data_IF_303611600519
#
_entry.id   IF_303611600519
#
_cell.length_a   1.000
_cell.length_b   1.000
_cell.length_c   1.000
_cell.angle_alpha   90.00
_cell.angle_beta   90.00
_cell.angle_gamma   90.00
#
_symmetry.space_group_name_H-M   'P 1'
#
loop_
_entity.id
_entity.type
_entity.pdbx_description
1 polymer ?
#
# COMPACT_ATOMS: atom_id res chain seq x y z
N UNK A 1 14.15 -1.41 -3.78
CA UNK A 1 12.79 -0.65 -4.42
C UNK A 1 13.34 0.13 -5.62
N UNK A 2 12.34 -0.25 -6.86
CA UNK A 2 12.32 0.54 -8.32
C UNK A 2 12.51 1.06 -8.31
N UNK A 3 13.21 1.89 -8.97
CA UNK A 3 13.26 3.53 -9.17
C UNK A 3 15.12 3.85 -9.23
N UNK A 4 15.66 3.48 -8.09
CA UNK A 4 17.13 3.52 -8.17
C UNK A 4 18.00 4.05 -9.30
N UNK A 5 17.98 3.39 -10.36
CA UNK A 5 18.45 3.95 -11.86
C UNK A 5 17.42 5.48 -12.28
N UNK A 6 16.73 5.46 -12.52
CA UNK A 6 15.79 7.02 -12.20
C UNK A 6 16.12 7.78 -11.50
N UNK A 7 16.44 7.93 -9.83
CA UNK A 7 17.21 8.57 -8.83
C UNK A 7 18.53 8.95 -9.23
N UNK A 8 19.47 7.93 -9.85
CA UNK A 8 20.59 8.18 -9.67
C UNK A 8 20.75 9.24 -11.40
N UNK A 9 19.78 9.16 -12.30
CA UNK A 9 19.37 9.77 -12.99
C UNK A 9 18.85 11.28 -13.29
N UNK A 10 18.18 11.28 -12.18
CA UNK A 10 18.08 12.56 -11.77
C UNK A 10 18.91 13.58 -10.81
N UNK A 11 20.12 12.94 -10.71
CA UNK A 11 21.15 13.31 -9.28
C UNK A 11 22.37 13.86 -10.28
N UNK A 12 22.06 13.01 -11.37
CA UNK A 12 23.29 13.54 -12.73
C UNK A 12 22.34 14.57 -13.69
N UNK A 13 21.05 15.39 -13.17
CA UNK A 13 20.72 16.16 -13.95
C UNK A 13 19.59 15.84 -15.05
N UNK A 14 19.15 14.59 -15.53
CA UNK A 14 18.31 14.42 -15.96
C UNK A 14 16.96 14.14 -15.91
N UNK A 15 16.13 14.55 -16.69
CA UNK A 15 14.73 14.89 -16.33
C UNK A 15 14.08 12.70 -16.10
N UNK A 16 13.47 13.22 -15.26
CA UNK A 16 12.79 11.46 -14.77
C UNK A 16 11.05 12.14 -14.94
N UNK A 17 10.45 11.44 -15.45
CA UNK A 17 8.65 11.20 -15.48
C UNK A 17 8.81 9.70 -14.30
N UNK A 18 7.92 9.80 -13.58
CA UNK A 18 7.33 9.36 -12.70
C UNK A 18 6.03 8.53 -12.87
N UNK A 19 5.62 6.89 -13.15
CA UNK A 19 4.29 6.65 -13.14
C UNK A 19 4.21 5.42 -12.56
N UNK A 20 3.17 5.46 -11.52
CA UNK A 20 2.95 4.44 -11.04
C UNK A 20 2.02 5.13 -9.10
N UNK A 21 2.34 4.07 -8.36
CA UNK A 21 1.55 3.79 -6.71
C UNK A 21 2.89 4.86 -6.50
N UNK A 22 2.69 6.36 -5.44
CA UNK A 22 1.16 6.35 -5.02
C UNK A 22 0.61 7.22 -5.92
N UNK A 23 0.99 7.38 -7.29
CA UNK A 23 0.36 8.26 -8.27
C UNK A 23 -1.41 7.73 -8.60
N UNK A 24 -2.66 9.11 -8.71
CA UNK A 24 -4.18 8.62 -8.63
C UNK A 24 -4.18 7.81 -9.95
N UNK A 25 -3.45 8.79 -11.19
CA UNK A 25 -2.97 8.05 -12.49
C UNK A 25 -2.78 6.48 -12.94
N UNK A 26 -2.18 6.03 -12.16
CA UNK A 26 -1.85 4.23 -11.78
C UNK A 26 -3.43 4.05 -11.52
N UNK A 27 -3.98 4.20 -10.22
CA UNK A 27 -5.43 3.53 -10.16
C UNK A 27 -6.74 3.98 -11.07
N UNK A 28 -6.66 4.99 -11.45
CA UNK A 28 -7.35 5.48 -12.48
C UNK A 28 -8.02 4.94 -13.91
N UNK A 29 -6.40 4.38 -14.48
CA UNK A 29 -5.97 3.77 -15.71
C UNK A 29 -6.81 2.20 -15.55
N UNK A 30 -6.16 2.04 -13.83
CA UNK A 30 -6.88 0.19 -13.90
C UNK A 30 -8.72 0.46 -13.24
N UNK A 31 -8.98 1.47 -12.98
CA UNK A 31 -10.51 1.49 -12.87
C UNK A 31 -10.99 1.61 -13.94
N UNK A 32 -10.82 2.68 -14.88
CA UNK A 32 -10.93 2.45 -16.35
C UNK A 32 -11.03 0.97 -17.08
N UNK A 33 -9.88 0.47 -17.13
CA UNK A 33 -9.61 -0.84 -17.77
C UNK A 33 -10.83 -1.68 -17.07
N UNK A 34 -11.01 -1.91 -15.84
CA UNK A 34 -11.98 -2.57 -15.14
C UNK A 34 -13.26 -2.24 -15.85
N UNK A 35 -13.81 -1.20 -16.28
CA UNK A 35 -15.17 -0.52 -16.84
C UNK A 35 -15.76 -0.42 -15.13
N UNK A 36 -14.99 0.27 -14.15
CA UNK A 36 -15.57 0.78 -13.01
C UNK A 36 -16.40 2.00 -12.85
N UNK A 37 -17.70 2.08 -12.77
CA UNK A 37 -18.32 3.32 -12.71
C UNK A 37 -19.08 3.72 -11.11
N UNK A 38 -18.47 2.94 -10.39
CA UNK A 38 -18.90 3.34 -9.10
C UNK A 38 -17.47 2.66 -7.97
N UNK A 39 -16.46 3.28 -7.81
CA UNK A 39 -15.36 3.37 -6.69
C UNK A 39 -16.14 2.77 -5.47
N UNK A 40 -16.97 2.91 -4.64
CA UNK A 40 -17.04 2.27 -3.37
C UNK A 40 -17.06 0.97 -3.59
N UNK A 41 -17.41 0.33 -5.02
CA UNK A 41 -17.11 -1.17 -5.09
C UNK A 41 -15.84 -1.83 -5.67
N UNK A 42 -14.92 -1.04 -5.24
CA UNK A 42 -13.49 -1.45 -5.58
C UNK A 42 -12.28 -1.63 -3.91
N UNK A 43 -11.69 -2.07 -3.54
CA UNK A 43 -10.55 -2.14 -2.93
C UNK A 43 -9.16 -2.71 -3.62
N UNK A 44 -8.61 -1.65 -3.16
CA UNK A 44 -7.18 -2.15 -3.00
C UNK A 44 -6.75 -2.84 -2.07
N UNK A 45 -5.53 -3.62 -2.34
CA UNK A 45 -5.38 -4.39 -1.43
C UNK A 45 -3.75 -4.26 -1.58
N UNK A 46 -2.97 -4.10 -0.92
CA UNK A 46 -1.68 -3.88 -0.55
C UNK A 46 -0.81 -3.71 0.42
N UNK A 47 0.28 -3.76 0.34
CA UNK A 47 0.94 -4.32 1.91
C UNK A 47 2.22 -3.04 2.01
N UNK A 48 2.03 -1.42 1.33
CA UNK A 48 2.87 -0.78 1.41
C UNK A 48 2.19 0.29 1.78
N UNK A 49 2.19 1.33 2.62
CA UNK A 49 1.42 2.09 3.24
C UNK A 49 1.59 3.43 2.29
N UNK A 50 3.23 4.04 2.13
CA UNK A 50 3.22 4.84 0.75
C UNK A 50 2.95 4.86 -0.63
N UNK A 51 2.46 3.64 -1.04
CA UNK A 51 2.32 3.36 -2.43
C UNK A 51 1.20 2.95 -2.75
N UNK A 52 0.30 2.15 -1.93
CA UNK A 52 -0.81 0.86 -1.82
C UNK A 52 -1.92 2.25 -0.85
N UNK A 53 -1.32 1.98 0.17
CA UNK A 53 -2.63 2.39 1.17
C UNK A 53 -2.63 4.26 0.93
N UNK A 54 -1.64 4.82 0.40
CA UNK A 54 -1.68 6.49 -0.13
C UNK A 54 -2.22 5.94 -1.39
N UNK A 55 -2.07 5.23 -2.18
CA UNK A 55 -2.58 5.36 -3.48
C UNK A 55 -3.96 5.65 -3.97
N UNK A 56 -4.79 4.37 -2.90
CA UNK A 56 -5.61 4.28 -2.28
C UNK A 56 -6.54 5.37 -1.73
N UNK A 57 -6.30 6.10 -0.91
CA UNK A 57 -6.58 7.71 -0.59
C UNK A 57 -6.95 7.94 -1.57
N UNK A 58 -5.67 8.54 -2.23
CA UNK A 58 -5.20 9.87 -3.26
C UNK A 58 -6.53 9.44 -4.22
N UNK A 59 -7.41 8.22 -4.83
CA UNK A 59 -7.89 8.02 -5.68
C UNK A 59 -9.52 7.82 -5.33
N UNK A 60 -9.80 7.58 -4.03
CA UNK A 60 -10.93 7.83 -3.01
C UNK A 60 -11.19 6.35 -3.46
N UNK A 61 -10.42 5.46 -2.99
CA UNK A 61 -10.91 3.75 -3.24
C UNK A 61 -10.43 3.18 -2.37
N UNK A 62 -11.45 1.79 -1.17
CA UNK A 62 -11.13 1.78 -0.22
C UNK A 62 -9.97 0.70 -0.55
N UNK A 63 -9.30 0.66 0.69
CA UNK A 63 -8.27 -0.05 0.62
C UNK A 63 -7.91 -1.24 1.90
N UNK A 64 -7.29 -2.57 1.68
CA UNK A 64 -6.61 -3.54 2.64
C UNK A 64 -5.58 -3.42 2.79
N UNK A 65 -5.12 -3.10 3.81
CA UNK A 65 -3.14 -2.88 4.06
C UNK A 65 -2.89 -4.72 4.56
N UNK A 66 -1.87 -4.94 3.97
CA UNK A 66 -1.54 -6.51 4.20
C UNK A 66 0.14 -6.23 5.28
N UNK A 67 -0.41 -6.39 6.69
CA UNK A 67 0.53 -5.64 7.23
C UNK A 67 1.40 -6.98 7.51
N UNK A 68 1.32 -8.40 7.08
CA UNK A 68 2.58 -9.30 7.00
C UNK A 68 3.21 -9.01 5.73
N UNK A 69 3.42 -7.90 5.29
CA UNK A 69 4.15 -7.68 3.81
C UNK A 69 5.44 -7.45 4.38
N UNK A 70 5.52 -5.81 4.02
CA UNK A 70 6.75 -4.95 3.83
C UNK A 70 6.87 -4.53 5.11
N UNK A 71 5.76 -3.96 5.77
CA UNK A 71 5.80 -3.74 7.49
C UNK A 71 6.03 -4.60 8.58
N UNK A 72 5.80 -6.30 7.97
CA UNK A 72 5.78 -7.76 9.13
C UNK A 72 6.89 -7.09 10.12
N UNK A 73 8.17 -6.50 10.23
CA UNK A 73 8.95 -6.89 11.10
C UNK A 73 8.79 -6.53 12.23
N UNK A 74 7.87 -4.73 11.43
CA UNK A 74 7.50 -3.37 12.56
C UNK A 74 6.71 -3.64 12.83
N UNK A 75 5.37 -4.52 12.31
CA UNK A 75 4.20 -5.17 13.11
C UNK A 75 4.69 -6.25 14.01
N UNK A 76 5.93 -6.95 14.18
CA UNK A 76 5.86 -8.36 14.59
C UNK A 76 4.82 -9.55 14.12
N UNK A 77 4.50 -9.87 12.95
CA UNK A 77 3.88 -10.95 12.46
C UNK A 77 4.26 -11.15 11.22
N UNK A 78 3.95 -12.40 11.53
CA UNK A 78 4.68 -13.81 10.83
C UNK A 78 3.34 -14.35 10.20
N UNK A 79 3.35 -13.42 8.68
CA UNK A 79 2.51 -14.16 7.54
C UNK A 79 1.84 -15.69 7.11
N UNK A 80 2.86 -16.46 7.43
CA UNK A 80 3.33 -18.08 7.61
C UNK A 80 3.19 -18.78 8.73
N UNK A 81 3.62 -18.01 9.79
CA UNK A 81 3.75 -18.74 11.32
C UNK A 81 2.30 -19.01 12.19
N UNK A 82 2.36 -19.55 13.73
CA UNK A 82 1.43 -19.88 14.21
C UNK A 82 0.17 -18.80 14.41
N UNK A 83 -0.74 -18.80 14.87
CA UNK A 83 -1.81 -17.89 15.06
C UNK A 83 -1.82 -17.25 16.02
N UNK A 84 -0.75 -17.09 16.76
CA UNK A 84 -0.39 -15.90 17.63
C UNK A 84 0.55 -14.89 16.26
N UNK A 85 1.78 -16.02 16.12
CA UNK A 85 2.81 -14.84 15.34
C UNK A 85 1.71 -14.10 13.94
N UNK A 86 0.67 -14.77 13.55
CA UNK A 86 -0.25 -13.51 12.53
C UNK A 86 -0.91 -13.37 13.00
N UNK A 87 -0.89 -12.55 14.41
CA UNK A 87 -1.91 -11.59 14.97
C UNK A 87 -1.49 -10.13 14.55
N UNK A 88 -2.21 -9.78 14.11
CA UNK A 88 -1.63 -7.98 14.36
C UNK A 88 -1.73 -7.37 15.74
N UNK A 89 -0.54 -6.67 16.12
CA UNK A 89 -0.90 -6.40 17.60
C UNK A 89 -1.16 -4.67 17.52
N UNK A 90 -2.56 -4.67 17.89
CA UNK A 90 -3.09 -3.02 17.93
C UNK A 90 -2.16 -2.41 18.23
N UNK A 91 -1.34 -1.88 19.37
CA UNK A 91 -0.61 -0.75 19.88
C UNK A 91 0.76 -1.08 18.79
N UNK A 92 1.28 -1.54 17.97
CA UNK A 92 2.10 -1.21 16.91
C UNK A 92 1.64 -0.93 15.79
N UNK A 93 0.10 -1.28 15.10
CA UNK A 93 -0.46 -0.69 13.98
C UNK A 93 -0.77 0.80 14.34
N UNK A 94 -1.27 1.01 15.32
CA UNK A 94 -1.49 2.73 15.78
C UNK A 94 -0.12 3.47 15.61
N UNK A 95 1.08 2.72 15.98
CA UNK A 95 2.24 3.70 15.98
C UNK A 95 2.67 3.96 14.83
N UNK A 96 2.32 2.47 13.78
CA UNK A 96 2.81 2.94 12.41
C UNK A 96 1.70 3.30 11.68
N UNK A 97 0.39 3.57 12.09
CA UNK A 97 -0.10 4.39 10.98
C UNK A 97 -0.32 6.16 11.59
N UNK A 98 0.13 6.02 12.86
CA UNK A 98 0.08 7.61 13.28
C UNK A 98 1.68 8.04 13.13
N UNK A 99 2.50 7.22 12.76
CA UNK A 99 3.81 7.87 12.35
C UNK A 99 3.87 7.99 10.42
N UNK A 100 2.89 7.64 10.02
CA UNK A 100 2.88 7.54 8.39
C UNK A 100 1.58 8.76 8.19
N UNK A 101 0.59 8.83 9.32
CA UNK A 101 -0.64 10.00 8.97
C UNK A 101 -1.49 9.06 7.90
N UNK A 102 -1.43 7.36 7.74
CA UNK A 102 -1.57 7.12 6.71
C UNK A 102 -3.23 5.95 7.20
N UNK A 103 -4.73 6.12 6.71
CA UNK A 103 -5.74 5.05 7.44
C UNK A 103 -6.08 4.21 6.51
N UNK A 104 -5.90 3.33 6.50
CA UNK A 104 -6.65 1.99 5.43
C UNK A 104 -7.46 1.62 5.95
N UNK A 105 -8.70 2.02 5.15
CA UNK A 105 -10.05 1.40 5.27
C UNK A 105 -10.13 -0.08 5.90
N UNK A 106 -9.59 -1.08 5.81
CA UNK A 106 -8.93 -2.43 6.74
C UNK A 106 -7.69 -3.26 6.61
N UNK A 107 -7.45 -3.73 7.26
CA UNK A 107 -6.29 -4.64 7.74
C UNK A 107 -6.02 -6.26 8.19
N UNK A 108 -5.15 -6.68 7.28
CA UNK A 108 -5.47 -8.27 7.47
C UNK A 108 -3.87 -8.69 7.04
N UNK A 109 -3.69 -9.06 8.17
CA UNK A 109 -2.10 -10.05 8.16
C UNK A 109 -1.69 -11.19 6.71
N UNK A 110 -2.93 -11.07 5.88
CA UNK A 110 -2.20 -11.84 4.67
C UNK A 110 -3.66 -12.26 4.27
N UNK A 111 -3.27 -12.20 2.59
CA UNK A 111 -4.34 -12.20 1.74
C UNK A 111 -4.85 -13.79 1.46
N UNK A 112 -5.57 -14.42 1.55
CA UNK A 112 -6.28 -15.38 1.39
C UNK A 112 -7.51 -15.85 0.24
N UNK A 113 -7.63 -16.80 -0.45
CA UNK A 113 -9.22 -16.78 -1.49
C UNK A 113 -9.33 -18.18 -1.23
#
# INVERSE_FOLDING_TARGET
MGGGIAKLYEEMGGEVIYFGKPMKEHFEVCLRLASVTDKSKVVHIGDSLHHDIQGAENTGVDSIFISGGIHSKELDVNAWGSSEELRVKPDLLDKLLEKTQLDPTYTMARYTW
#
